data_IF_566796257460
#
_entry.id   IF_566796257460
#
_cell.length_a   1.000
_cell.length_b   1.000
_cell.length_c   1.000
_cell.angle_alpha   90.00
_cell.angle_beta   90.00
_cell.angle_gamma   90.00
#
_symmetry.space_group_name_H-M   'P 1'
#
loop_
_entity.id
_entity.type
_entity.pdbx_description
1 polymer ?
#
# COMPACT_ATOMS: atom_id res chain seq x y z
N UNK A 1 -15.31 37.46 -32.03
CA UNK A 1 -14.94 37.84 -30.71
C UNK A 1 -15.96 36.05 -29.70
N UNK A 2 -17.01 36.26 -30.15
CA UNK A 2 -17.77 35.19 -29.31
C UNK A 2 -17.31 33.73 -29.28
N UNK A 3 -16.85 32.91 -30.44
CA UNK A 3 -16.55 32.20 -30.99
C UNK A 3 -14.77 31.68 -29.95
N UNK A 4 -14.24 32.47 -29.71
CA UNK A 4 -12.57 32.32 -29.24
C UNK A 4 -12.94 31.86 -27.56
N UNK A 5 -13.95 33.06 -26.93
CA UNK A 5 -13.98 32.83 -25.50
C UNK A 5 -14.66 31.75 -25.23
N UNK A 6 -15.67 31.29 -25.94
CA UNK A 6 -16.52 29.41 -25.87
C UNK A 6 -14.98 28.52 -26.00
N UNK A 7 -14.11 28.54 -26.90
CA UNK A 7 -12.78 27.83 -26.92
C UNK A 7 -12.25 27.51 -25.83
N UNK A 8 -12.20 28.63 -24.73
CA UNK A 8 -11.53 29.11 -24.40
C UNK A 8 -11.84 28.66 -23.05
N UNK A 9 -13.23 28.42 -22.81
CA UNK A 9 -13.93 28.40 -21.48
C UNK A 9 -14.16 26.72 -21.48
N UNK A 10 -13.82 25.82 -22.95
CA UNK A 10 -14.14 24.29 -22.86
C UNK A 10 -13.17 24.24 -22.36
N UNK A 11 -11.79 24.46 -23.04
CA UNK A 11 -10.33 24.25 -22.89
C UNK A 11 -10.45 23.78 -21.22
N UNK A 12 -10.29 25.15 -20.46
CA UNK A 12 -10.39 25.13 -19.04
C UNK A 12 -11.34 24.21 -18.28
N UNK A 13 -12.60 24.13 -19.21
CA UNK A 13 -13.52 23.17 -18.12
C UNK A 13 -12.82 21.47 -18.36
N UNK A 14 -12.19 21.37 -19.33
CA UNK A 14 -11.74 20.08 -19.80
C UNK A 14 -10.47 19.83 -19.07
N UNK A 15 -9.49 20.77 -18.68
CA UNK A 15 -8.77 20.82 -18.12
C UNK A 15 -8.88 20.93 -16.85
N UNK A 16 -9.92 21.44 -15.97
CA UNK A 16 -10.51 21.48 -15.05
C UNK A 16 -10.83 20.06 -14.43
N UNK A 17 -11.35 19.44 -15.03
CA UNK A 17 -11.75 17.88 -14.97
C UNK A 17 -10.82 16.96 -15.41
N UNK A 18 -9.96 16.97 -15.77
CA UNK A 18 -8.50 16.16 -16.02
C UNK A 18 -8.18 16.20 -14.43
N UNK A 19 -7.62 17.34 -13.87
CA UNK A 19 -7.13 17.72 -12.72
C UNK A 19 -7.91 17.46 -11.98
N UNK A 20 -8.80 17.38 -11.76
CA UNK A 20 -10.02 16.79 -10.94
C UNK A 20 -10.04 14.97 -10.75
N UNK A 21 -9.92 14.61 -11.65
CA UNK A 21 -9.99 13.12 -11.75
C UNK A 21 -8.36 12.97 -11.29
N UNK A 22 -7.78 13.23 -11.91
CA UNK A 22 -6.49 12.80 -11.38
C UNK A 22 -6.01 13.35 -9.97
N UNK A 23 -6.66 14.25 -9.51
CA UNK A 23 -6.80 14.86 -7.81
C UNK A 23 -7.29 13.47 -7.11
N UNK A 24 -8.48 13.67 -7.57
CA UNK A 24 -9.36 12.09 -6.86
C UNK A 24 -8.67 10.70 -6.98
N UNK A 25 -8.04 10.61 -7.83
CA UNK A 25 -7.85 9.19 -7.98
C UNK A 25 -6.47 8.91 -7.07
N UNK A 26 -5.26 9.92 -6.97
CA UNK A 26 -4.50 10.17 -5.96
C UNK A 26 -4.79 10.16 -5.02
N UNK A 27 -5.55 11.08 -4.25
CA UNK A 27 -6.03 10.91 -2.81
C UNK A 27 -6.56 9.62 -2.62
N UNK A 28 -7.11 8.77 -3.60
CA UNK A 28 -7.44 7.31 -2.76
C UNK A 28 -6.59 6.26 -2.60
N UNK A 29 -5.63 6.07 -4.29
CA UNK A 29 -4.34 5.54 -3.99
C UNK A 29 -3.43 6.20 -2.75
N UNK A 30 -3.46 7.44 -3.00
CA UNK A 30 -2.60 7.56 -1.07
C UNK A 30 -3.55 7.33 0.12
N UNK A 31 -4.41 6.75 0.01
CA UNK A 31 -5.33 6.86 1.22
C UNK A 31 -4.82 5.89 2.09
N UNK A 32 -4.39 4.90 1.66
CA UNK A 32 -3.74 3.50 2.80
C UNK A 32 -1.99 4.11 2.68
N UNK A 33 -1.49 5.11 2.04
CA UNK A 33 -0.31 5.79 2.35
C UNK A 33 1.01 4.43 1.17
N UNK A 34 0.18 3.87 0.79
CA UNK A 34 1.26 2.70 -0.43
C UNK A 34 0.44 2.79 -1.80
N UNK A 35 1.07 3.99 -2.62
CA UNK A 35 0.22 4.19 -3.65
C UNK A 35 1.34 2.92 -5.06
N UNK A 36 0.02 1.97 -5.56
CA UNK A 36 0.38 0.73 -6.24
C UNK A 36 0.53 1.01 -7.79
N UNK A 37 1.42 -0.01 -8.35
CA UNK A 37 1.17 0.55 -10.08
C UNK A 37 -0.11 -0.46 -10.46
N UNK A 38 -1.15 -0.92 -10.00
CA UNK A 38 -1.98 -1.67 -10.16
C UNK A 38 -3.06 -0.29 -10.31
N UNK A 39 -3.23 0.30 -9.63
CA UNK A 39 -3.83 1.57 -8.97
C UNK A 39 -4.13 2.37 -10.23
N UNK A 40 -2.46 3.03 -10.65
CA UNK A 40 -2.16 3.95 -11.65
C UNK A 40 -2.92 3.01 -13.54
N UNK A 41 -2.32 2.06 -13.28
CA UNK A 41 -2.80 1.13 -14.16
C UNK A 41 -4.45 1.28 -14.67
N UNK A 42 -5.26 1.21 -13.63
CA UNK A 42 -6.50 1.23 -14.05
C UNK A 42 -7.37 2.29 -14.40
N UNK A 43 -6.01 3.55 -13.66
CA UNK A 43 -6.63 4.90 -14.16
C UNK A 43 -6.79 5.06 -15.40
N UNK A 44 -5.56 4.17 -16.44
CA UNK A 44 -5.21 4.52 -17.33
C UNK A 44 -6.09 3.37 -17.88
N UNK A 45 -6.68 3.02 -18.31
CA UNK A 45 -7.63 1.59 -18.48
C UNK A 45 -9.18 2.74 -18.52
N UNK A 46 -9.30 2.93 -17.40
CA UNK A 46 -10.84 3.86 -17.60
C UNK A 46 -10.35 5.01 -18.36
N UNK A 47 -9.31 5.94 -18.84
CA UNK A 47 -8.97 7.09 -19.66
C UNK A 47 -9.70 6.67 -21.20
N UNK A 48 -9.07 4.98 -21.42
CA UNK A 48 -9.21 4.38 -22.80
C UNK A 48 -10.38 3.87 -22.96
N UNK A 49 -11.49 3.56 -21.69
CA UNK A 49 -12.70 3.38 -21.89
C UNK A 49 -13.77 4.25 -21.96
N UNK A 50 -13.71 5.34 -21.89
CA UNK A 50 -14.57 6.23 -21.37
C UNK A 50 -15.04 7.42 -22.40
N UNK A 51 -15.55 7.62 -23.10
CA UNK A 51 -15.90 8.44 -24.79
C UNK A 51 -15.87 10.04 -23.99
N UNK A 52 -15.76 10.36 -22.65
CA UNK A 52 -15.61 11.48 -22.09
C UNK A 52 -13.89 11.83 -21.81
N UNK A 53 -12.92 10.93 -21.11
CA UNK A 53 -11.67 10.90 -20.78
C UNK A 53 -11.05 10.52 -21.92
N UNK A 54 -11.01 9.51 -23.28
CA UNK A 54 -10.21 9.49 -23.93
C UNK A 54 -9.84 10.56 -24.96
N UNK A 55 -10.35 11.67 -24.91
CA UNK A 55 -10.28 12.97 -25.35
C UNK A 55 -9.09 13.69 -24.64
N UNK A 56 -8.40 13.17 -23.59
CA UNK A 56 -7.20 13.38 -23.01
C UNK A 56 -6.43 12.07 -22.81
N UNK A 57 -5.14 13.08 -23.32
CA UNK A 57 -3.50 12.49 -23.41
C UNK A 57 -3.25 12.12 -22.01
N UNK A 58 -3.25 10.84 -22.22
CA UNK A 58 -2.30 9.81 -21.19
C UNK A 58 -1.38 10.61 -20.37
N UNK A 59 -0.40 11.07 -21.30
CA UNK A 59 0.89 11.48 -20.48
C UNK A 59 0.34 12.82 -19.58
N UNK A 60 -0.24 13.34 -20.37
CA UNK A 60 -0.69 14.50 -19.29
C UNK A 60 -1.40 13.87 -17.68
N UNK A 61 -2.32 13.09 -17.86
CA UNK A 61 -2.80 12.45 -16.60
C UNK A 61 -1.84 11.65 -15.97
N UNK A 62 -1.35 11.18 -16.37
CA UNK A 62 -0.13 11.05 -15.65
C UNK A 62 0.63 11.58 -14.93
N UNK A 63 1.06 12.60 -15.38
CA UNK A 63 2.17 13.62 -14.90
C UNK A 63 0.84 14.47 -13.84
N UNK A 64 -0.30 14.24 -14.39
CA UNK A 64 -1.15 15.30 -13.20
C UNK A 64 -1.44 14.33 -11.98
N UNK A 65 -1.17 12.65 -11.82
CA UNK A 65 -1.65 11.94 -10.64
C UNK A 65 -0.40 11.77 -10.26
N UNK A 66 1.11 12.14 -10.51
CA UNK A 66 2.35 12.33 -9.98
C UNK A 66 2.39 13.41 -9.29
N UNK A 67 2.14 14.78 -10.08
CA UNK A 67 1.99 15.60 -9.15
C UNK A 67 0.96 15.99 -7.78
N UNK A 68 0.21 15.44 -7.94
CA UNK A 68 -0.64 15.16 -6.73
C UNK A 68 -0.52 14.27 -5.76
N UNK A 69 -0.19 13.08 -6.00
CA UNK A 69 0.80 12.18 -5.52
C UNK A 69 2.18 12.55 -4.17
N UNK A 70 3.10 13.59 -5.13
CA UNK A 70 4.09 14.08 -4.89
C UNK A 70 3.53 15.30 -3.46
N UNK A 71 2.63 16.06 -4.19
CA UNK A 71 1.92 17.23 -3.02
C UNK A 71 1.33 16.06 -1.87
N UNK A 72 0.41 15.18 -1.88
CA UNK A 72 -0.06 13.87 -0.70
C UNK A 72 0.81 13.39 -0.08
N UNK A 73 2.31 12.94 -0.27
CA UNK A 73 3.43 12.34 0.12
C UNK A 73 4.39 13.40 1.26
N UNK A 74 4.17 14.60 0.45
CA UNK A 74 5.19 15.98 1.26
C UNK A 74 4.33 16.52 2.65
N UNK A 75 3.03 16.57 1.98
CA UNK A 75 1.98 16.85 3.35
C UNK A 75 0.31 16.89 3.20
N UNK A 76 0.26 15.63 3.38
CA UNK A 76 -1.13 15.09 3.36
C UNK A 76 -2.40 16.21 3.78
N UNK A 77 -2.03 17.45 5.08
CA UNK A 77 -3.64 17.61 5.18
C UNK A 77 -3.09 18.77 3.79
N UNK A 78 -1.97 19.47 3.47
CA UNK A 78 -2.02 20.46 2.40
C UNK A 78 -2.47 19.64 0.90
N UNK A 79 -2.07 18.64 0.79
CA UNK A 79 -2.27 17.51 -0.54
C UNK A 79 -4.27 17.14 -0.74
N UNK A 80 -4.81 17.01 0.40
CA UNK A 80 -5.98 17.01 0.62
C UNK A 80 -6.63 18.25 0.02
N UNK A 81 -6.22 19.19 0.87
CA UNK A 81 -7.27 20.24 0.18
C UNK A 81 -6.61 21.28 -1.03
N UNK A 82 -5.84 20.90 -1.77
CA UNK A 82 -5.89 21.02 -2.87
C UNK A 82 -6.31 19.94 -3.92
N UNK A 83 -6.18 18.73 -3.75
CA UNK A 83 -7.31 17.57 -4.58
C UNK A 83 -8.46 18.34 -4.37
N UNK A 84 -9.17 18.51 -3.40
CA UNK A 84 -10.39 19.41 -2.75
C UNK A 84 -10.98 20.20 -3.71
N UNK A 85 -10.04 21.04 -3.66
CA UNK A 85 -10.05 22.16 -4.53
C UNK A 85 -10.10 22.18 -6.10
N UNK A 86 -9.49 20.82 -6.44
CA UNK A 86 -9.48 20.19 -7.82
C UNK A 86 -10.86 20.12 -8.18
N UNK A 87 -11.41 19.29 -7.43
CA UNK A 87 -12.33 18.57 -7.48
C UNK A 87 -13.77 19.23 -7.43
N UNK A 88 -13.89 20.09 -6.46
CA UNK A 88 -14.74 21.01 -6.05
C UNK A 88 -14.96 22.22 -7.78
N UNK A 89 -14.10 21.79 -8.58
CA UNK A 89 -14.02 22.96 -9.96
C UNK A 89 -15.21 22.07 -10.49
N UNK A 90 -15.57 20.66 -10.44
CA UNK A 90 -16.03 20.22 -11.36
C UNK A 90 -17.70 20.41 -10.93
N UNK A 91 -18.51 20.22 -11.87
CA UNK A 91 -20.27 21.26 -11.28
C UNK A 91 -20.82 19.87 -10.47
N UNK A 92 -21.52 20.24 -9.69
CA UNK A 92 -21.96 18.80 -8.83
C UNK A 92 -23.63 18.39 -9.35
N UNK A 93 -23.25 16.93 -9.22
CA UNK A 93 -24.40 16.12 -9.52
C UNK A 93 -24.44 16.29 -11.01
N UNK A 94 -23.43 16.42 -11.74
CA UNK A 94 -23.47 16.25 -13.57
C UNK A 94 -22.78 15.14 -13.81
N UNK A 95 -22.97 14.65 -14.49
CA UNK A 95 -22.36 13.34 -15.76
C UNK A 95 -20.97 13.19 -15.29
N UNK A 96 -20.09 14.30 -15.74
CA UNK A 96 -18.42 14.45 -15.56
C UNK A 96 -18.59 13.75 -13.64
N UNK A 97 -19.17 14.63 -12.76
CA UNK A 97 -19.05 14.28 -11.54
C UNK A 97 -19.27 12.73 -10.46
N UNK A 98 -20.37 12.21 -12.06
CA UNK A 98 -20.28 10.88 -11.63
C UNK A 98 -19.86 9.59 -12.44
N UNK A 99 -18.88 10.43 -13.43
CA UNK A 99 -17.48 9.58 -14.03
C UNK A 99 -16.80 9.50 -12.66
N UNK A 100 -16.13 10.50 -12.43
CA UNK A 100 -15.26 11.08 -11.85
C UNK A 100 -15.27 9.76 -10.27
N UNK A 101 -16.69 9.96 -9.75
CA UNK A 101 -16.50 9.02 -8.75
C UNK A 101 -16.42 7.50 -9.18
N UNK A 102 -16.82 7.03 -10.23
CA UNK A 102 -16.69 5.73 -10.57
C UNK A 102 -15.08 5.60 -10.89
N UNK A 103 -14.66 5.83 -11.56
CA UNK A 103 -13.32 5.98 -11.59
C UNK A 103 -12.83 5.57 -10.13
N UNK A 104 -13.07 6.95 -9.11
CA UNK A 104 -12.62 6.39 -7.93
C UNK A 104 -12.49 5.30 -7.26
N UNK A 105 -13.93 4.68 -7.22
CA UNK A 105 -14.16 3.18 -7.16
C UNK A 105 -13.11 2.19 -7.93
N UNK A 106 -13.62 2.25 -8.85
CA UNK A 106 -13.16 1.54 -9.40
C UNK A 106 -11.64 0.95 -9.64
N UNK A 107 -10.73 2.43 -9.31
CA UNK A 107 -9.31 2.39 -8.67
C UNK A 107 -8.97 1.81 -7.81
N UNK A 108 -10.34 2.01 -6.48
CA UNK A 108 -9.73 1.51 -5.24
C UNK A 108 -10.09 0.29 -5.35
N UNK A 109 -10.98 -0.62 -6.08
CA UNK A 109 -11.10 -2.33 -6.46
C UNK A 109 -9.94 -3.07 -7.47
N UNK A 110 -8.64 -1.86 -7.90
CA UNK A 110 -7.76 -2.36 -8.70
C UNK A 110 -6.64 -3.79 -7.93
N UNK A 111 -6.76 -3.84 -6.37
CA UNK A 111 -5.90 -4.54 -5.87
C UNK A 111 -6.61 -5.52 -5.18
N UNK A 112 -7.99 -5.94 -5.66
CA UNK A 112 -9.40 -6.62 -5.11
C UNK A 112 -9.27 -6.05 -3.34
N UNK A 113 -8.78 -5.08 -2.97
CA UNK A 113 -9.11 -4.51 -1.58
C UNK A 113 -9.40 -4.05 -1.20
N UNK A 114 -10.82 -3.03 -1.35
CA UNK A 114 -11.11 -1.79 -1.15
C UNK A 114 -11.06 -1.62 -0.04
N UNK A 115 -10.28 -1.26 0.72
CA UNK A 115 -10.35 -0.71 1.73
C UNK A 115 -10.97 0.07 2.76
N UNK A 116 -11.07 0.71 4.12
CA UNK A 116 -12.03 1.10 4.67
C UNK A 116 -11.42 2.88 5.08
N UNK A 117 -10.02 2.99 3.79
CA UNK A 117 -9.35 4.25 4.00
C UNK A 117 -9.51 4.57 2.80
N UNK A 118 -9.81 4.13 1.87
CA UNK A 118 -10.24 4.29 0.32
C UNK A 118 -11.82 4.69 0.16
N UNK A 119 -12.28 3.80 0.89
CA UNK A 119 -14.13 3.65 0.88
C UNK A 119 -14.24 4.87 1.82
N UNK A 120 -13.51 5.90 2.54
CA UNK A 120 -13.71 6.66 3.70
C UNK A 120 -13.43 8.19 2.51
N UNK A 121 -12.26 7.74 1.95
CA UNK A 121 -12.17 8.69 0.99
C UNK A 121 -13.41 8.82 -0.18
N UNK A 122 -13.83 8.31 -1.35
CA UNK A 122 -14.46 8.16 -2.14
C UNK A 122 -15.91 8.85 -1.39
N UNK A 123 -16.51 8.34 -0.18
CA UNK A 123 -17.47 9.18 0.74
C UNK A 123 -17.35 10.66 0.09
N UNK A 124 -16.36 10.72 1.36
CA UNK A 124 -16.01 12.42 1.24
C UNK A 124 -16.19 13.15 -0.04
N UNK A 125 -15.87 12.55 -1.02
CA UNK A 125 -15.77 13.18 -2.96
C UNK A 125 -17.51 13.30 -2.87
N UNK A 126 -17.99 12.02 -3.04
CA UNK A 126 -19.39 11.89 -3.21
C UNK A 126 -19.95 13.41 -2.31
N UNK A 127 -19.63 13.36 -1.15
CA UNK A 127 -20.77 14.18 -0.17
C UNK A 127 -20.06 15.55 -0.95
N UNK A 128 -19.16 15.92 -1.38
CA UNK A 128 -18.26 17.18 -1.93
C UNK A 128 -19.44 17.01 -3.20
N UNK A 129 -18.96 16.26 -3.95
CA UNK A 129 -20.10 16.37 -5.51
C UNK A 129 -21.68 16.12 -5.35
N UNK A 130 -21.79 16.17 -4.15
CA UNK A 130 -23.60 16.24 -3.94
C UNK A 130 -24.41 14.73 -4.17
N UNK A 131 -23.65 14.08 -4.59
CA UNK A 131 -23.90 12.70 -4.36
C UNK A 131 -24.12 11.74 -2.67
N UNK A 132 -25.28 10.76 -3.15
CA UNK A 132 -25.34 9.53 -1.83
C UNK A 132 -24.40 8.60 -2.29
N UNK A 133 -23.88 8.30 -0.81
CA UNK A 133 -22.59 6.84 -0.72
C UNK A 133 -23.06 5.71 -1.84
N UNK A 134 -24.44 5.92 -0.92
CA UNK A 134 -25.34 4.29 -1.33
C UNK A 134 -25.64 4.41 -2.70
N UNK A 135 -25.86 5.70 -3.34
CA UNK A 135 -25.63 5.41 -5.10
C UNK A 135 -24.73 4.26 -6.24
N UNK A 136 -23.36 4.41 -5.06
CA UNK A 136 -21.98 3.78 -5.37
C UNK A 136 -21.68 2.34 -5.09
N UNK A 137 -22.47 1.72 -3.81
CA UNK A 137 -22.01 1.02 -3.58
C UNK A 137 -21.23 0.67 -2.32
N UNK A 138 -21.49 2.20 -1.81
CA UNK A 138 -19.83 2.88 -0.83
C UNK A 138 -20.75 2.52 0.39
N UNK A 139 -21.83 2.16 0.37
CA UNK A 139 -22.84 1.53 2.23
C UNK A 139 -22.46 0.65 2.42
N UNK A 140 -21.99 -0.83 1.45
CA UNK A 140 -21.54 -1.75 1.96
C UNK A 140 -20.16 -1.96 2.54
N UNK A 141 -19.93 -2.38 3.72
CA UNK A 141 -19.16 -2.92 4.19
C UNK A 141 -19.33 -4.42 3.42
N UNK A 142 -17.36 -4.31 2.98
CA UNK A 142 -17.03 -5.68 1.92
C UNK A 142 -18.08 -6.88 1.89
N UNK A 143 -18.65 -7.27 0.86
CA UNK A 143 -19.49 -8.12 0.78
C UNK A 143 -18.36 -9.44 1.73
N UNK A 144 -19.00 -10.33 2.36
CA UNK A 144 -18.27 -11.40 3.22
C UNK A 144 -18.38 -12.41 2.05
N UNK A 145 -17.58 -13.09 2.31
CA UNK A 145 -18.13 -14.69 1.56
C UNK A 145 -19.15 -15.04 1.07
N UNK A 146 -19.87 -14.79 2.09
CA UNK A 146 -21.57 -15.24 2.20
C UNK A 146 -22.37 -14.28 1.42
N UNK A 147 -21.39 -13.48 0.78
CA UNK A 147 -22.83 -12.21 0.10
C UNK A 147 -22.90 -12.17 -1.26
N UNK A 148 -21.75 -13.27 -1.78
CA UNK A 148 -21.82 -13.49 -2.78
C UNK A 148 -23.18 -14.61 -3.46
N UNK A 149 -23.85 -14.46 -4.86
CA UNK A 149 -24.00 -15.04 -5.56
C UNK A 149 -23.18 -16.53 -5.69
N UNK A 150 -23.66 -17.48 -5.30
CA UNK A 150 -22.67 -19.16 -5.82
C UNK A 150 -22.76 -19.03 -7.00
N UNK A 151 -23.28 -18.60 -7.84
CA UNK A 151 -23.05 -18.13 -9.43
C UNK A 151 -21.59 -18.25 -10.02
N UNK A 152 -21.02 -17.81 -9.40
CA UNK A 152 -19.63 -17.82 -9.73
C UNK A 152 -18.65 -18.55 -9.27
N UNK A 153 -18.84 -19.75 -8.90
CA UNK A 153 -18.26 -20.85 -8.99
C UNK A 153 -17.98 -21.53 -10.32
N UNK A 154 -16.45 -20.38 -10.65
CA UNK A 154 -16.19 -21.14 -12.06
C UNK A 154 -15.56 -22.81 -11.92
N UNK A 155 -16.54 -23.29 -12.49
CA UNK A 155 -16.43 -24.89 -12.85
C UNK A 155 -14.92 -25.02 -12.55
N UNK A 156 -14.39 -25.77 -11.58
CA UNK A 156 -12.96 -25.96 -11.14
C UNK A 156 -13.01 -27.50 -12.77
N UNK A 157 -12.63 -26.78 -14.04
CA UNK A 157 -12.17 -27.17 -14.66
C UNK A 157 -11.23 -28.73 -14.39
N UNK A 158 -11.72 -29.80 -14.25
CA UNK A 158 -11.37 -31.28 -13.72
C UNK A 158 -10.00 -31.36 -14.80
N UNK A 159 -8.73 -30.55 -14.51
CA UNK A 159 -7.66 -31.19 -14.70
C UNK A 159 -7.38 -32.50 -14.65
N UNK A 160 -7.95 -33.73 -15.44
CA UNK A 160 -7.65 -34.89 -15.40
C UNK A 160 -6.01 -34.61 -14.80
N UNK A 161 -6.07 -35.45 -13.26
CA UNK A 161 -4.39 -35.88 -13.00
C UNK A 161 -3.98 -36.32 -14.05
N UNK A 162 -2.44 -35.86 -14.40
CA UNK A 162 -1.24 -36.80 -15.20
C UNK A 162 -1.43 -38.28 -14.41
N UNK A 163 -1.10 -39.11 -15.38
CA UNK A 163 -1.00 -40.91 -15.55
C UNK A 163 -0.44 -40.84 -13.92
N UNK A 164 0.95 -40.18 -13.77
CA UNK A 164 2.05 -40.50 -12.98
C UNK A 164 1.42 -40.09 -11.36
N UNK A 165 -0.06 -39.65 -11.54
CA UNK A 165 -0.14 -38.87 -10.22
C UNK A 165 -1.69 -39.61 -9.75
N UNK A 166 -2.17 -40.78 -10.75
CA UNK A 166 -3.27 -41.84 -9.82
C UNK A 166 -2.61 -42.89 -9.45
N UNK A 167 -1.53 -43.42 -9.84
CA UNK A 167 -0.70 -44.72 -9.04
C UNK A 167 -0.31 -44.50 -7.72
N UNK A 168 -0.20 -43.30 -7.95
CA UNK A 168 -0.12 -42.98 -5.74
C UNK A 168 -0.84 -43.06 -4.92
N UNK A 169 -2.09 -43.50 -5.40
CA UNK A 169 -3.33 -44.08 -4.20
C UNK A 169 -3.54 -45.34 -3.97
N UNK A 170 -2.08 -46.14 -4.47
CA UNK A 170 -1.58 -47.68 -3.60
C UNK A 170 -0.46 -47.44 -2.87
N UNK A 171 -0.72 -46.61 -1.68
CA UNK A 171 0.00 -47.17 -0.48
C UNK A 171 -0.96 -48.10 0.09
N UNK A 172 -0.47 -49.16 0.63
CA UNK A 172 -1.33 -49.87 1.57
C UNK A 172 -1.44 -49.05 2.30
N UNK A 173 -3.26 -49.20 2.64
CA UNK A 173 -3.49 -48.28 3.75
C UNK A 173 -2.78 -48.66 5.39
N UNK A 174 -2.08 -48.05 5.99
CA UNK A 174 -2.33 -48.35 7.41
C UNK A 174 -2.97 -48.92 7.80
N UNK A 175 -2.79 -50.29 8.61
CA UNK A 175 -3.60 -50.91 9.32
C UNK A 175 -4.48 -50.22 10.00
N UNK A 176 -6.30 -50.14 9.97
CA UNK A 176 -7.02 -49.27 10.82
C UNK A 176 -6.65 -50.17 12.24
N UNK A 177 -6.14 -49.51 12.98
CA UNK A 177 -6.05 -49.39 14.68
C UNK A 177 -7.46 -50.08 15.17
N UNK A 178 -7.60 -51.13 15.31
CA UNK A 178 -9.21 -51.88 16.32
C UNK A 178 -8.58 -50.73 17.62
N UNK A 179 -9.22 -50.69 18.00
CA UNK A 179 -9.17 -49.77 19.66
C UNK A 179 -8.86 -50.71 20.25
N UNK A 180 -7.55 -50.89 20.82
CA UNK A 180 -6.50 -51.96 21.78
C UNK A 180 -7.07 -51.77 22.94
N UNK A 181 -7.95 -52.43 23.74
CA UNK A 181 -8.00 -52.25 24.99
C UNK A 181 -6.91 -52.81 25.56
N UNK A 182 -7.29 -51.56 26.96
CA UNK A 182 -6.04 -51.24 27.48
C UNK A 182 -4.92 -52.03 27.80
N UNK A 183 -5.24 -53.69 27.97
CA UNK A 183 -4.02 -54.89 28.06
C UNK A 183 -3.24 -54.63 26.81
N UNK A 184 -3.35 -54.66 26.26
CA UNK A 184 -2.21 -54.81 24.70
C UNK A 184 -1.10 -53.49 24.46
N UNK A 185 -0.89 -52.53 25.10
CA UNK A 185 -0.51 -51.68 25.26
C UNK A 185 1.01 -51.92 25.76
N UNK A 186 1.95 -51.23 25.12
CA UNK A 186 3.61 -51.86 26.03
C UNK A 186 3.41 -50.54 27.35
N UNK A 187 4.26 -51.30 28.39
CA UNK A 187 4.09 -50.34 29.28
C UNK A 187 4.58 -48.76 29.77
N UNK A 188 5.60 -48.43 28.80
CA UNK A 188 6.24 -47.00 28.73
C UNK A 188 4.77 -45.93 27.99
N UNK A 189 3.64 -46.94 27.27
CA UNK A 189 2.56 -45.83 26.09
C UNK A 189 1.50 -45.56 27.46
N UNK A 190 1.54 -46.39 28.43
CA UNK A 190 0.01 -46.46 29.35
C UNK A 190 0.17 -45.18 30.85
N UNK A 191 1.42 -44.82 30.40
CA UNK A 191 1.73 -43.34 31.19
C UNK A 191 1.75 -42.60 30.40
N UNK A 192 1.93 -40.87 30.63
CA UNK A 192 2.18 -40.26 30.00
C UNK A 192 3.36 -39.70 30.18
N UNK A 193 4.13 -39.09 29.44
CA UNK A 193 5.39 -39.18 29.48
C UNK A 193 5.52 -38.18 30.80
N UNK A 194 6.57 -38.43 31.88
CA UNK A 194 6.58 -36.94 32.31
C UNK A 194 7.42 -35.66 31.65
N UNK A 195 7.24 -35.10 32.50
CA UNK A 195 7.89 -33.66 31.40
C UNK A 195 9.28 -33.50 31.98
N UNK A 196 10.44 -33.80 30.93
CA UNK A 196 11.65 -33.54 31.43
C UNK A 196 12.00 -32.49 32.64
N UNK A 197 12.36 -33.59 33.91
CA UNK A 197 12.96 -33.07 34.97
C UNK A 197 13.41 -32.11 34.31
N UNK A 198 13.38 -30.40 35.13
CA UNK A 198 14.81 -29.44 34.81
C UNK A 198 16.06 -29.89 35.44
N UNK A 199 17.13 -29.60 34.83
CA UNK A 199 18.42 -30.54 35.17
C UNK A 199 18.54 -29.51 36.29
N UNK A 200 19.01 -30.12 37.89
CA UNK A 200 19.07 -29.58 38.89
C UNK A 200 20.98 -29.42 38.36
N UNK A 201 20.95 -27.88 37.58
CA UNK A 201 22.30 -27.51 37.44
C UNK A 201 22.52 -26.44 38.62
N UNK A 202 23.38 -26.79 39.31
CA UNK A 202 24.28 -25.09 40.10
C UNK A 202 24.40 -24.33 39.22
N UNK A 203 24.36 -22.80 39.53
CA UNK A 203 24.11 -22.10 38.35
C UNK A 203 26.10 -21.87 38.24
N UNK A 204 26.91 -22.87 38.96
CA UNK A 204 27.99 -22.97 38.49
C UNK A 204 28.67 -23.39 37.27
N UNK A 205 28.12 -23.75 36.23
CA UNK A 205 28.87 -23.77 34.70
C UNK A 205 27.80 -23.41 33.58
N UNK A 206 27.03 -22.51 33.88
CA UNK A 206 27.15 -21.42 32.58
C UNK A 206 28.29 -20.46 32.46
N UNK A 207 28.83 -20.82 31.12
CA UNK A 207 29.64 -19.58 29.93
C UNK A 207 29.29 -18.64 30.20
N UNK A 208 30.33 -17.62 30.61
CA UNK A 208 29.77 -16.05 30.93
C UNK A 208 29.33 -15.39 30.37
N UNK A 209 29.27 -15.48 28.98
CA UNK A 209 28.14 -14.76 28.16
C UNK A 209 26.74 -14.70 28.28
N UNK A 210 26.47 -16.08 29.11
CA UNK A 210 24.98 -16.23 29.43
C UNK A 210 24.77 -15.97 31.14
N UNK A 211 25.59 -15.01 31.60
CA UNK A 211 25.19 -14.56 32.77
C UNK A 211 24.43 -13.52 32.96
N UNK A 212 24.28 -12.91 32.05
CA UNK A 212 23.64 -11.16 32.66
C UNK A 212 22.01 -11.47 31.96
N UNK A 213 21.57 -12.08 33.41
CA UNK A 213 20.24 -11.74 33.74
C UNK A 213 19.48 -12.49 35.53
N UNK A 214 20.43 -11.98 36.19
CA UNK A 214 20.00 -11.76 37.35
C UNK A 214 21.01 -11.00 38.54
N UNK A 215 20.48 -9.44 38.71
CA UNK A 215 20.58 -9.15 40.20
C UNK A 215 19.36 -8.71 40.38
N UNK A 216 18.93 -8.97 41.53
CA UNK A 216 17.64 -8.17 42.09
C UNK A 216 18.00 -7.08 42.99
N UNK A 217 17.77 -5.86 42.24
CA UNK A 217 17.86 -4.92 43.31
C UNK A 217 17.13 -3.67 42.80
N UNK A 218 15.65 -3.51 42.43
CA UNK A 218 15.36 -2.02 41.98
C UNK A 218 15.48 -1.00 43.67
N UNK A 219 15.90 -0.05 43.72
CA UNK A 219 15.62 1.32 44.27
C UNK A 219 14.80 2.19 43.02
N UNK A 220 14.26 2.61 43.18
CA UNK A 220 13.47 3.98 42.45
C UNK A 220 14.09 5.05 42.13
N UNK A 221 14.16 5.69 40.89
CA UNK A 221 14.38 6.91 40.56
C UNK A 221 15.22 7.67 40.85
N UNK A 222 15.97 8.09 39.93
CA UNK A 222 16.50 9.94 39.86
C UNK A 222 16.81 10.11 39.10
N UNK A 223 15.95 11.42 38.29
CA UNK A 223 16.55 12.55 37.39
C UNK A 223 17.86 12.91 36.81
N UNK A 224 18.12 13.02 35.87
CA UNK A 224 19.37 14.27 35.45
C UNK A 224 20.81 13.11 35.47
N UNK A 225 21.21 12.86 34.63
CA UNK A 225 22.57 12.68 34.13
C UNK A 225 22.31 13.04 32.68
N UNK A 226 23.07 14.31 32.57
CA UNK A 226 23.66 14.27 31.32
C UNK A 226 24.80 13.64 31.35
N UNK A 227 24.55 12.29 29.99
CA UNK A 227 25.58 11.46 29.27
C UNK A 227 26.47 12.48 28.23
N UNK A 228 27.51 12.80 28.25
CA UNK A 228 28.17 13.41 27.50
C UNK A 228 29.09 12.14 26.16
N UNK A 229 28.65 12.23 25.00
CA UNK A 229 28.94 11.36 24.10
C UNK A 229 30.29 10.91 24.08
N UNK A 230 30.22 9.12 24.10
CA UNK A 230 31.61 8.75 24.09
C UNK A 230 32.89 8.96 23.17
N UNK A 231 34.29 8.79 23.98
CA UNK A 231 34.77 9.73 22.92
C UNK A 231 35.39 9.07 21.84
N UNK A 232 35.23 8.07 21.15
CA UNK A 232 34.47 8.17 19.76
C UNK A 232 33.76 9.27 19.14
N UNK A 233 32.64 9.60 19.46
CA UNK A 233 32.01 10.28 18.65
C UNK A 233 32.54 11.76 18.45
N UNK A 234 33.45 11.97 19.67
CA UNK A 234 33.97 13.79 19.29
C UNK A 234 34.96 13.45 18.31
N UNK A 235 35.60 12.61 18.20
CA UNK A 235 36.84 12.83 16.85
C UNK A 235 35.88 12.55 15.61
N UNK A 236 34.79 12.19 15.22
CA UNK A 236 34.09 12.43 13.95
C UNK A 236 33.49 13.70 13.88
N UNK A 237 33.70 14.34 14.90
CA UNK A 237 33.18 16.00 14.90
C UNK A 237 34.50 17.22 14.18
N UNK A 238 35.63 16.56 13.99
CA UNK A 238 36.63 17.40 14.18
C UNK A 238 37.12 17.26 12.45
N UNK A 239 36.76 16.46 11.54
CA UNK A 239 36.92 16.54 9.98
C UNK A 239 36.03 16.36 9.18
N UNK A 240 35.22 17.47 9.64
CA UNK A 240 33.75 17.85 8.62
C UNK A 240 35.03 18.94 7.78
N UNK A 241 35.28 19.33 6.40
CA UNK A 241 36.19 20.31 5.76
C UNK A 241 34.34 21.00 5.05
N UNK A 242 34.65 22.37 5.77
CA UNK A 242 34.03 23.86 5.25
C UNK A 242 33.85 23.96 3.70
N UNK A 243 32.63 24.05 3.31
CA UNK A 243 32.52 23.95 1.61
C UNK A 243 33.00 25.34 1.47
N UNK A 244 34.48 25.39 0.80
CA UNK A 244 35.21 26.66 0.14
C UNK A 244 34.35 26.25 -1.37
N UNK A 245 34.21 27.94 -1.41
CA UNK A 245 33.40 27.87 -3.17
C UNK A 245 34.31 28.36 -3.60
N UNK A 246 34.90 27.42 -4.80
CA UNK A 246 35.85 28.06 -5.89
C UNK A 246 36.45 26.26 -6.64
N UNK A 247 35.25 26.75 -8.11
CA UNK A 247 36.13 26.34 -9.43
C UNK A 247 35.95 24.98 -9.84
N UNK A 248 34.63 24.76 -10.51
CA UNK A 248 34.78 23.34 -11.09
C UNK A 248 36.08 23.02 -12.25
N UNK A 249 36.19 21.99 -11.77
CA UNK A 249 37.09 21.10 -12.97
C UNK A 249 37.14 21.03 -14.27
N UNK A 250 38.38 21.56 -14.92
CA UNK A 250 38.29 21.75 -16.48
C UNK A 250 37.66 20.56 -16.94
N UNK A 251 37.81 19.51 -16.65
CA UNK A 251 37.37 18.32 -17.91
C UNK A 251 34.92 18.99 -17.77
N UNK A 252 34.65 19.92 -16.32
CA UNK A 252 33.49 19.64 -16.59
C UNK A 252 33.16 21.45 -17.20
N UNK A 253 34.48 22.21 -17.44
CA UNK A 253 34.16 23.51 -18.43
C UNK A 253 33.84 23.15 -19.90
N UNK A 254 34.48 21.68 -20.39
CA UNK A 254 34.27 21.43 -21.74
C UNK A 254 33.14 20.43 -22.50
N UNK A 255 32.43 20.25 -21.34
CA UNK A 255 30.97 19.91 -21.86
C UNK A 255 30.19 20.88 -22.18
N UNK A 256 30.32 22.39 -22.81
CA UNK A 256 29.33 23.01 -23.00
C UNK A 256 30.11 24.12 -24.19
N UNK A 257 30.74 23.42 -24.62
CA UNK A 257 31.07 24.00 -25.90
C UNK A 257 31.18 23.10 -27.36
N UNK A 258 30.39 22.70 -27.29
CA UNK A 258 29.94 21.59 -28.90
C UNK A 258 28.59 21.98 -29.12
N UNK A 259 27.78 23.13 -28.96
CA UNK A 259 26.61 23.61 -29.48
C UNK A 259 26.55 25.46 -30.35
N UNK A 260 27.53 25.28 -31.58
CA UNK A 260 27.07 26.30 -32.28
C UNK A 260 28.97 26.42 -33.36
N UNK A 261 28.69 25.81 -34.30
CA UNK A 261 29.00 26.00 -35.58
C UNK A 261 29.20 25.23 -36.74
N UNK A 262 27.99 25.16 -37.50
CA UNK A 262 28.11 25.14 -39.07
C UNK A 262 26.45 24.91 -39.41
#
# INVERSE_FOLDING_TARGET
MIGLLKRRSEKARKRGFLEAIAAACAMVAAADGIVRPEEMAKLLEFIRIDDTLKEFDSTEVIGAFERYIETLDFDFRIGKEKAFKAIRAVERRSGEARILILVCRAIGEADDDFDNSQRYVVRQICETLGFSPGQFDLDLRSPSVRDFPKAFEKKKKEQKMPEWMRDSATLPSPPVKKKKRDGDMPKWMRHPPEPPRKPDHTDSELPEWMRIASTPDAPANKKNRKEEPPEWMRQSAKSSPKPEREELPEWMKKIGDHSGKK
#
